data_IF_726440692162
#
_entry.id   IF_726440692162
#
_cell.length_a   1.000
_cell.length_b   1.000
_cell.length_c   1.000
_cell.angle_alpha   90.00
_cell.angle_beta   90.00
_cell.angle_gamma   90.00
#
_symmetry.space_group_name_H-M   'P 1'
#
loop_
_entity.id
_entity.type
_entity.pdbx_description
1 polymer ?
#
# COMPACT_ATOMS: atom_id res chain seq x y z
N UNK A 1 -8.63 14.09 -8.30
CA UNK A 1 -7.23 14.75 -7.81
C UNK A 1 -6.58 14.32 -7.97
N UNK A 2 -5.31 15.37 -8.30
CA UNK A 2 -3.96 14.94 -8.69
C UNK A 2 -3.12 14.37 -7.94
N UNK A 3 -3.47 14.62 -6.65
CA UNK A 3 -2.43 13.39 -5.34
C UNK A 3 -2.75 12.37 -5.23
N UNK A 4 -4.37 12.21 -5.59
CA UNK A 4 -5.17 10.90 -5.27
C UNK A 4 -4.52 10.01 -6.86
N UNK A 5 -4.43 10.62 -8.06
CA UNK A 5 -4.21 9.73 -8.94
C UNK A 5 -2.11 9.67 -8.85
N UNK A 6 -1.39 10.14 -7.89
CA UNK A 6 -0.01 10.04 -8.16
C UNK A 6 -0.26 8.49 -7.58
N UNK A 7 -0.71 8.45 -5.93
CA UNK A 7 -0.65 7.93 -5.10
C UNK A 7 -1.27 5.98 -5.60
N UNK A 8 -2.03 6.36 -6.77
CA UNK A 8 -2.64 5.35 -6.98
C UNK A 8 -1.69 4.56 -8.11
N UNK A 9 -0.56 5.21 -9.16
CA UNK A 9 -0.16 4.89 -9.94
C UNK A 9 1.09 4.73 -9.55
N UNK A 10 2.18 5.40 -8.13
CA UNK A 10 3.15 5.87 -8.15
C UNK A 10 3.44 4.95 -6.58
N UNK A 11 2.88 4.56 -5.93
CA UNK A 11 2.63 3.75 -4.74
C UNK A 11 4.02 2.59 -4.66
N UNK A 12 4.32 2.21 -5.53
CA UNK A 12 5.36 1.55 -5.72
C UNK A 12 6.82 2.28 -5.29
N UNK A 13 6.81 3.56 -5.20
CA UNK A 13 7.91 4.58 -5.39
C UNK A 13 8.25 5.01 -3.86
N UNK A 14 9.37 5.75 -3.60
CA UNK A 14 9.28 6.29 -2.29
C UNK A 14 8.70 7.67 -2.29
N UNK A 15 7.38 7.46 -2.20
CA UNK A 15 6.72 8.69 -1.76
C UNK A 15 6.02 9.08 -0.38
N UNK A 16 5.85 10.58 -0.19
CA UNK A 16 6.17 11.02 0.53
C UNK A 16 5.14 12.02 0.97
N UNK A 17 4.57 13.08 1.44
CA UNK A 17 3.72 14.45 1.43
C UNK A 17 4.66 15.27 1.15
N UNK A 18 6.10 14.92 1.26
CA UNK A 18 7.03 16.44 0.47
C UNK A 18 7.52 16.01 -0.66
N UNK A 19 7.37 14.71 -1.20
CA UNK A 19 7.67 14.58 -2.66
C UNK A 19 6.45 14.69 -3.72
N UNK A 20 5.32 14.46 -3.13
CA UNK A 20 3.74 14.79 -3.88
C UNK A 20 3.60 16.24 -3.96
N UNK A 21 4.15 17.09 -2.68
CA UNK A 21 3.79 18.33 -2.51
C UNK A 21 4.73 19.33 -4.02
N UNK A 22 6.24 18.84 -3.92
CA UNK A 22 7.21 18.80 -4.81
C UNK A 22 6.33 18.64 -6.25
N UNK A 23 6.34 17.62 -6.70
CA UNK A 23 5.62 17.29 -7.93
C UNK A 23 4.14 17.94 -8.29
N UNK A 24 3.69 18.07 -7.21
CA UNK A 24 2.40 19.09 -7.47
C UNK A 24 2.65 20.51 -7.57
N UNK A 25 3.70 21.29 -7.13
CA UNK A 25 4.58 22.52 -6.90
C UNK A 25 3.60 23.36 -5.88
N UNK A 26 3.45 22.65 -4.33
CA UNK A 26 2.60 23.18 -3.44
C UNK A 26 3.14 22.95 -1.84
N UNK A 27 2.69 23.69 -1.05
CA UNK A 27 3.95 23.15 0.22
C UNK A 27 3.17 21.77 0.47
N UNK A 28 4.12 21.45 1.61
CA UNK A 28 3.48 19.85 1.87
C UNK A 28 2.98 19.98 3.01
N UNK A 29 2.63 21.04 4.10
CA UNK A 29 1.98 21.19 5.04
C UNK A 29 0.30 21.37 4.32
N UNK A 30 -0.03 22.19 3.23
CA UNK A 30 -1.03 22.92 2.71
C UNK A 30 -1.49 21.28 1.92
N UNK A 31 -0.31 20.56 1.96
CA UNK A 31 -1.08 19.61 0.53
C UNK A 31 -1.60 18.13 1.52
N UNK A 32 -1.48 18.06 3.28
CA UNK A 32 -1.10 17.40 3.68
C UNK A 32 -2.91 17.82 4.49
N UNK A 33 -3.14 18.82 4.93
CA UNK A 33 -4.47 19.36 5.46
C UNK A 33 -5.15 19.33 5.00
N UNK A 34 -4.92 19.53 3.55
CA UNK A 34 -6.06 19.72 2.40
C UNK A 34 -7.09 17.76 1.99
N UNK A 35 -5.26 17.54 1.69
CA UNK A 35 -5.50 15.45 1.43
C UNK A 35 -6.79 15.11 2.69
N UNK A 36 -6.20 15.42 4.00
CA UNK A 36 -7.21 14.93 5.25
C UNK A 36 -8.25 15.17 5.16
N UNK A 37 -7.99 16.17 5.02
CA UNK A 37 -9.72 17.03 5.03
C UNK A 37 -10.75 16.25 4.36
N UNK A 38 -10.48 16.39 2.87
CA UNK A 38 -10.89 15.76 1.70
C UNK A 38 -10.99 14.45 1.87
N UNK A 39 -10.59 13.09 2.35
CA UNK A 39 -10.60 11.90 2.24
C UNK A 39 -10.77 11.31 3.52
N UNK A 40 -9.87 11.93 4.21
CA UNK A 40 -10.38 11.87 5.89
C UNK A 40 -9.28 10.45 6.45
N UNK A 41 -7.87 11.08 5.61
CA UNK A 41 -6.66 9.63 5.70
C UNK A 41 -5.72 10.86 5.38
N UNK A 42 -4.59 10.41 6.11
CA UNK A 42 -3.14 10.76 5.59
C UNK A 42 -2.50 10.20 4.45
N UNK A 43 -2.08 11.01 3.77
CA UNK A 43 -1.29 11.04 2.52
C UNK A 43 -0.08 9.20 2.69
N UNK A 44 0.48 9.72 3.93
CA UNK A 44 1.21 8.19 4.57
C UNK A 44 0.03 6.86 4.30
N UNK A 45 -0.95 7.46 5.15
CA UNK A 45 -2.02 5.91 5.47
C UNK A 45 -2.54 5.83 4.13
N UNK A 46 -2.64 6.30 2.80
CA UNK A 46 -3.51 6.13 1.41
C UNK A 46 -2.19 5.70 0.62
N UNK A 47 -0.58 6.00 0.81
CA UNK A 47 0.34 5.16 0.23
C UNK A 47 -0.05 3.98 0.76
N UNK A 48 -0.14 3.55 1.86
CA UNK A 48 -0.05 2.49 2.99
C UNK A 48 -1.12 1.93 2.26
N UNK A 49 -2.11 1.92 2.35
CA UNK A 49 -3.10 1.66 2.05
C UNK A 49 -3.15 0.68 0.36
N UNK A 50 -2.94 1.86 -0.54
CA UNK A 50 -2.68 1.87 -2.12
C UNK A 50 -1.44 0.48 -2.22
N UNK A 51 -0.48 0.41 -1.30
CA UNK A 51 0.31 -0.89 -1.22
C UNK A 51 -0.08 -2.09 -0.98
N UNK A 52 -0.87 -1.97 -0.11
CA UNK A 52 -1.87 -3.17 0.65
C UNK A 52 -2.50 -3.90 -0.51
N UNK A 53 -3.06 -2.82 -1.18
CA UNK A 53 -4.56 -3.60 -1.97
C UNK A 53 -3.21 -3.91 -3.43
N UNK A 54 -2.07 -3.46 -3.56
CA UNK A 54 -1.17 -3.91 -4.63
C UNK A 54 -1.03 -5.53 -4.13
N UNK A 55 -0.35 -5.43 -3.27
CA UNK A 55 0.37 -6.56 -2.31
C UNK A 55 -0.56 -7.85 -1.96
N UNK A 56 -1.97 -7.72 -2.02
CA UNK A 56 -2.81 -8.61 -2.15
C UNK A 56 -3.20 -9.43 -3.39
N UNK A 57 -3.00 -8.52 -4.31
CA UNK A 57 -2.81 -9.20 -6.07
C UNK A 57 -1.75 -9.90 -6.03
N UNK A 58 -0.62 -9.98 -5.86
CA UNK A 58 0.39 -10.72 -5.89
C UNK A 58 0.82 -11.54 -4.92
N UNK A 59 -0.19 -11.33 -3.71
CA UNK A 59 0.13 -12.74 -2.82
C UNK A 59 -0.30 -14.04 -3.47
N UNK A 60 -1.69 -13.62 -4.04
CA UNK A 60 -1.87 -15.09 -4.71
C UNK A 60 -0.85 -15.70 -5.76
N UNK A 61 0.14 -15.05 -6.53
CA UNK A 61 1.29 -15.61 -7.34
C UNK A 61 2.19 -16.67 -6.47
N UNK A 62 1.64 -17.68 -6.51
CA UNK A 62 2.51 -18.91 -6.07
C UNK A 62 4.08 -18.75 -5.94
N UNK A 63 4.90 -18.15 -7.57
CA UNK A 63 6.12 -17.60 -7.60
C UNK A 63 6.81 -16.90 -7.24
N UNK A 64 6.13 -16.00 -6.18
CA UNK A 64 6.73 -14.76 -5.61
C UNK A 64 6.59 -14.92 -4.25
N UNK A 65 8.33 -14.51 -3.49
CA UNK A 65 8.09 -14.65 -2.12
C UNK A 65 7.89 -13.26 -1.24
N UNK A 66 7.58 -13.17 -0.29
CA UNK A 66 7.05 -12.41 0.67
C UNK A 66 7.62 -11.24 0.59
N UNK A 67 9.32 -11.61 0.22
CA UNK A 67 10.18 -10.26 0.43
C UNK A 67 10.15 -9.87 -1.43
N UNK A 68 10.01 -10.47 -1.75
CA UNK A 68 9.33 -10.10 -3.68
C UNK A 68 8.40 -8.87 -3.82
N UNK A 69 7.36 -9.53 -2.87
CA UNK A 69 5.73 -8.89 -2.68
C UNK A 69 6.20 -7.33 -2.04
N UNK A 70 7.04 -7.30 -1.26
CA UNK A 70 6.89 -6.57 -0.30
C UNK A 70 7.71 -5.58 -1.46
N UNK A 71 8.93 -5.64 -1.78
CA UNK A 71 9.78 -4.73 -2.71
C UNK A 71 8.54 -4.46 -3.83
N UNK A 72 8.45 -5.19 -5.00
CA UNK A 72 7.29 -4.57 -5.69
C UNK A 72 6.43 -3.68 -5.49
N UNK A 73 6.03 -3.88 -4.26
CA UNK A 73 4.34 -2.76 -3.62
C UNK A 73 5.17 -1.34 -3.03
N UNK A 74 6.65 -1.74 -2.95
CA UNK A 74 7.21 -0.05 -2.12
C UNK A 74 7.13 -0.28 -0.91
N UNK A 75 7.18 -1.27 -0.52
CA UNK A 75 7.61 -1.49 1.19
C UNK A 75 9.57 -1.74 1.24
N UNK A 76 9.60 -0.93 2.12
CA UNK A 76 11.17 -0.61 2.82
C UNK A 76 11.41 -2.35 2.90
N UNK A 77 11.47 -2.56 3.65
CA UNK A 77 11.38 -4.39 3.82
C UNK A 77 10.46 -5.01 4.28
N UNK A 78 10.66 -6.19 4.28
CA UNK A 78 9.40 -7.17 4.58
C UNK A 78 8.89 -7.03 6.16
N UNK A 79 9.60 -6.85 7.46
CA UNK A 79 9.23 -6.65 8.73
C UNK A 79 8.22 -5.15 8.58
N UNK A 80 8.55 -4.31 7.54
CA UNK A 80 7.52 -3.44 7.56
C UNK A 80 6.23 -3.89 6.94
N UNK A 81 6.74 -4.37 5.55
CA UNK A 81 5.22 -5.16 5.24
C UNK A 81 4.63 -5.53 5.87
N UNK A 82 5.24 -6.87 6.58
CA UNK A 82 4.34 -7.33 7.77
C UNK A 82 3.27 -6.79 8.42
N UNK A 83 3.96 -5.41 9.16
CA UNK A 83 3.10 -4.93 10.34
C UNK A 83 2.13 -4.15 9.39
N UNK A 84 2.22 -3.27 8.34
CA UNK A 84 1.21 -2.43 8.13
C UNK A 84 0.25 -3.77 7.02
N UNK A 85 0.58 -4.52 6.44
CA UNK A 85 -0.64 -5.50 6.19
C UNK A 85 -1.44 -5.87 7.23
N UNK A 86 -1.17 -6.51 8.79
CA UNK A 86 -1.71 -6.85 9.39
C UNK A 86 -2.33 -5.71 10.24
N UNK A 87 -2.52 -4.20 10.24
CA UNK A 87 -2.97 -3.45 11.02
C UNK A 87 -4.18 -3.21 9.74
N UNK A 88 -3.62 -3.27 8.89
CA UNK A 88 -5.02 -3.29 7.67
C UNK A 88 -6.12 -4.69 7.50
N UNK A 89 -5.33 -5.57 7.75
CA UNK A 89 -6.26 -6.98 7.34
C UNK A 89 -6.66 -7.93 8.64
N UNK A 90 -5.89 -7.39 9.67
CA UNK A 90 -5.71 -8.35 10.56
C UNK A 90 -5.02 -9.77 10.97
N UNK A 91 -4.68 -9.91 9.80
CA UNK A 91 -3.54 -10.78 9.59
C UNK A 91 -2.46 -10.84 8.76
N UNK A 92 -1.61 -11.71 9.15
CA UNK A 92 0.04 -11.35 8.69
C UNK A 92 -0.62 -11.71 7.29
N UNK A 93 0.50 -11.57 5.95
CA UNK A 93 0.50 -11.68 4.61
C UNK A 93 0.11 -13.18 4.63
N UNK A 94 1.24 -13.55 5.52
CA UNK A 94 1.70 -15.43 5.14
C UNK A 94 0.22 -16.33 5.67
N UNK A 95 -0.62 -15.31 6.46
CA UNK A 95 -2.04 -16.28 7.11
C UNK A 95 -3.01 -15.62 6.32
N UNK A 96 -2.86 -14.54 5.53
CA UNK A 96 -4.05 -14.09 4.38
C UNK A 96 -3.70 -14.67 3.09
N UNK A 97 -2.60 -15.00 2.64
CA UNK A 97 -2.08 -16.01 1.35
C UNK A 97 -2.84 -17.64 1.72
N UNK A 98 -2.14 -18.15 2.82
CA UNK A 98 -2.75 -19.32 3.27
C UNK A 98 -4.33 -18.99 3.47
N UNK A 99 -5.20 -18.69 3.90
CA UNK A 99 -6.47 -18.61 3.97
C UNK A 99 -7.20 -18.40 2.64
N UNK A 100 -6.60 -17.06 2.22
CA UNK A 100 -7.57 -16.77 0.46
C UNK A 100 -6.71 -18.37 -0.60
N UNK A 101 -5.75 -18.65 -0.62
CA UNK A 101 -5.35 -19.80 -1.52
C UNK A 101 -6.38 -21.01 -1.31
N UNK A 102 -6.43 -21.48 0.32
CA UNK A 102 -7.46 -22.14 0.76
C UNK A 102 -8.78 -22.00 0.08
N UNK A 103 -9.39 -20.63 0.76
CA UNK A 103 -10.82 -21.07 0.00
C UNK A 103 -11.47 -20.80 -1.11
N UNK A 104 -10.18 -20.02 -2.26
CA UNK A 104 -10.37 -20.01 -3.89
C UNK A 104 -10.53 -21.56 -4.27
N UNK A 105 -9.40 -22.16 -3.41
CA UNK A 105 -9.15 -24.12 -3.92
C UNK A 105 -10.38 -24.66 -3.59
N UNK A 106 -11.22 -24.38 -2.51
CA UNK A 106 -12.56 -24.92 -2.09
C UNK A 106 -13.54 -24.73 -2.35
N UNK A 107 -13.41 -23.12 -3.31
CA UNK A 107 -14.61 -22.75 -3.84
C UNK A 107 -14.71 -23.57 -5.65
N UNK A 108 -13.82 -24.13 -5.97
CA UNK A 108 -13.66 -24.97 -6.80
C UNK A 108 -14.46 -26.73 -6.69
#
# INVERSE_FOLDING_TARGET
WKAQQLIRTQYHLPLSTSTLAASLHCNADYLGRVYRQTFRLTITEAVQHQRVIAAEKQLINDSLSLCEVAKNCGFPDVGYFRRVFRRHHGLTPAAWKKRYCKEHINSD
#
